data_IF_325190138421
#
_entry.id   IF_325190138421
#
_cell.length_a   1.000
_cell.length_b   1.000
_cell.length_c   1.000
_cell.angle_alpha   90.00
_cell.angle_beta   90.00
_cell.angle_gamma   90.00
#
_symmetry.space_group_name_H-M   'P 1'
#
loop_
_entity.id
_entity.type
_entity.pdbx_description
1 polymer ?
#
# COMPACT_ATOMS: atom_id res chain seq x y z
N UNK A 1 -56.83 -36.79 28.52
CA UNK A 1 -56.04 -35.97 29.82
C UNK A 1 -54.69 -35.92 29.78
N UNK A 2 -53.98 -35.08 28.80
CA UNK A 2 -52.65 -34.39 29.03
C UNK A 2 -51.70 -35.67 28.43
N UNK A 3 -50.91 -35.40 27.53
CA UNK A 3 -50.36 -35.98 26.74
C UNK A 3 -49.15 -34.75 26.30
N UNK A 4 -48.10 -34.76 27.00
CA UNK A 4 -47.01 -33.09 26.81
C UNK A 4 -46.62 -33.88 25.16
N UNK A 5 -46.62 -32.85 24.07
CA UNK A 5 -45.41 -33.07 23.00
C UNK A 5 -44.83 -31.87 23.32
N UNK A 6 -43.50 -32.37 23.73
CA UNK A 6 -42.21 -31.71 23.19
C UNK A 6 -41.63 -31.90 22.11
N UNK A 7 -41.72 -31.08 21.46
CA UNK A 7 -40.99 -30.86 20.28
C UNK A 7 -40.02 -30.46 20.41
N UNK A 8 -38.79 -31.36 20.74
CA UNK A 8 -37.06 -30.92 20.56
C UNK A 8 -37.22 -30.27 18.83
N UNK A 9 -37.08 -28.71 18.89
CA UNK A 9 -36.16 -28.36 18.14
C UNK A 9 -34.54 -28.31 17.67
N UNK A 10 -33.99 -29.23 17.63
CA UNK A 10 -32.75 -29.62 16.76
C UNK A 10 -32.58 -28.46 15.82
N UNK A 11 -32.06 -27.30 16.28
CA UNK A 11 -30.82 -26.02 15.54
C UNK A 11 -29.79 -27.21 14.83
N UNK A 12 -29.70 -27.54 13.64
CA UNK A 12 -28.84 -27.58 13.05
C UNK A 12 -27.49 -26.47 13.06
N UNK A 13 -27.11 -26.38 13.96
CA UNK A 13 -25.53 -25.33 14.22
C UNK A 13 -24.44 -25.82 13.06
N UNK A 14 -25.05 -25.59 11.86
CA UNK A 14 -23.54 -25.59 10.90
C UNK A 14 -23.16 -24.24 11.22
N UNK A 15 -21.99 -24.32 11.92
CA UNK A 15 -20.79 -23.85 12.42
C UNK A 15 -20.06 -23.27 10.93
N UNK A 16 -19.87 -21.77 10.93
CA UNK A 16 -19.28 -21.47 9.71
C UNK A 16 -17.91 -21.74 10.03
N UNK A 17 -17.56 -22.87 8.74
CA UNK A 17 -16.06 -23.08 9.15
C UNK A 17 -14.74 -21.89 8.93
N UNK A 18 -15.21 -20.49 8.25
CA UNK A 18 -14.41 -19.24 8.94
C UNK A 18 -14.39 -18.77 10.15
N UNK A 19 -15.08 -19.30 10.78
CA UNK A 19 -14.31 -18.61 12.54
C UNK A 19 -12.79 -19.96 12.83
N UNK A 20 -12.91 -21.15 12.49
CA UNK A 20 -11.77 -21.56 12.56
C UNK A 20 -10.68 -21.33 11.62
N UNK A 21 -11.31 -21.18 10.45
CA UNK A 21 -9.71 -20.39 10.01
C UNK A 21 -9.20 -19.53 9.67
N UNK A 22 -10.13 -18.20 10.34
CA UNK A 22 -9.19 -16.86 11.07
C UNK A 22 -8.57 -17.43 12.20
N UNK A 23 -9.20 -18.20 13.24
CA UNK A 23 -8.52 -18.17 14.23
C UNK A 23 -6.93 -19.01 14.22
N UNK A 24 -6.69 -20.19 13.11
CA UNK A 24 -4.97 -20.67 12.71
C UNK A 24 -4.29 -19.41 11.86
N UNK A 25 -5.22 -18.69 11.04
CA UNK A 25 -4.16 -17.63 10.64
C UNK A 25 -3.57 -16.31 11.59
N UNK A 26 -4.87 -16.00 12.70
CA UNK A 26 -3.68 -15.20 13.91
C UNK A 26 -2.63 -15.36 14.24
N UNK A 27 -3.20 -16.96 14.71
CA UNK A 27 -1.95 -17.68 15.54
C UNK A 27 -0.60 -17.37 14.61
N UNK A 28 -0.85 -17.86 13.23
CA UNK A 28 0.41 -17.96 12.33
C UNK A 28 1.24 -16.63 11.96
N UNK A 29 0.18 -15.46 12.20
CA UNK A 29 0.54 -13.86 12.06
C UNK A 29 1.10 -13.07 13.37
N UNK A 30 0.94 -14.00 14.05
CA UNK A 30 1.75 -14.04 15.60
C UNK A 30 3.17 -14.43 15.75
N UNK A 31 3.23 -15.60 15.53
CA UNK A 31 4.60 -16.26 15.17
C UNK A 31 5.27 -14.97 13.83
N UNK A 32 5.14 -14.59 13.30
CA UNK A 32 5.99 -13.66 12.28
C UNK A 32 6.14 -12.41 12.66
N UNK A 33 5.34 -12.05 14.02
CA UNK A 33 5.85 -10.47 14.58
C UNK A 33 6.73 -10.79 15.46
N UNK A 34 7.06 -11.90 15.92
CA UNK A 34 7.82 -12.32 17.38
C UNK A 34 9.34 -12.09 16.43
N UNK A 35 9.37 -12.65 15.35
CA UNK A 35 10.80 -13.17 14.91
C UNK A 35 11.17 -11.35 13.97
N UNK A 36 10.74 -10.40 14.50
CA UNK A 36 10.72 -9.18 13.80
C UNK A 36 12.17 -8.31 14.91
N UNK A 37 12.63 -8.96 15.74
CA UNK A 37 13.07 -7.59 17.01
C UNK A 37 14.89 -7.54 16.73
N UNK A 38 15.09 -8.07 15.28
CA UNK A 38 16.66 -8.50 15.10
C UNK A 38 17.11 -6.73 14.97
N UNK A 39 17.72 -6.28 16.53
CA UNK A 39 19.00 -5.29 16.55
C UNK A 39 19.89 -4.54 15.38
N UNK A 40 19.32 -3.22 15.08
CA UNK A 40 20.16 -2.28 14.09
C UNK A 40 21.88 -2.09 14.71
N UNK A 41 22.23 -2.68 14.46
CA UNK A 41 23.82 -1.98 14.54
C UNK A 41 24.53 -0.53 13.99
N UNK A 42 24.91 -0.21 15.43
CA UNK A 42 25.52 1.06 15.08
C UNK A 42 26.79 1.14 14.05
N UNK A 43 26.72 2.06 13.34
CA UNK A 43 28.45 2.57 12.53
C UNK A 43 28.45 3.72 12.21
N UNK A 44 30.22 3.63 13.18
CA UNK A 44 30.30 5.38 13.14
C UNK A 44 30.78 5.86 12.12
N UNK A 45 31.12 7.35 12.88
CA UNK A 45 31.46 8.35 12.17
C UNK A 45 32.58 8.21 11.43
N UNK A 46 33.23 8.77 10.15
CA UNK A 46 34.76 9.37 9.87
C UNK A 46 34.65 11.13 9.41
N UNK A 47 35.11 11.90 9.66
CA UNK A 47 35.51 13.27 9.47
C UNK A 47 36.39 13.38 8.06
N UNK A 48 36.34 14.07 7.20
CA UNK A 48 37.00 14.36 6.14
C UNK A 48 36.87 16.16 5.66
N UNK A 49 37.57 17.08 6.19
CA UNK A 49 37.73 18.13 5.75
C UNK A 49 38.75 18.25 5.08
N UNK A 50 38.23 19.51 3.88
CA UNK A 50 39.22 20.19 2.82
C UNK A 50 38.45 20.98 1.94
N UNK A 51 38.77 22.45 1.57
CA UNK A 51 38.96 23.28 1.15
C UNK A 51 39.31 24.20 -0.05
N UNK A 52 38.16 25.56 0.40
CA UNK A 52 38.11 26.29 -0.72
C UNK A 52 39.07 26.58 -2.36
N UNK A 53 38.49 26.19 -3.39
CA UNK A 53 39.95 27.13 -4.63
C UNK A 53 38.37 27.83 -5.93
N UNK A 54 38.53 28.81 -6.03
CA UNK A 54 38.34 29.34 -7.12
C UNK A 54 39.23 30.02 -7.88
N UNK A 55 38.83 29.39 -9.73
CA UNK A 55 39.17 30.11 -10.66
C UNK A 55 38.76 29.51 -11.82
N UNK A 56 38.22 30.35 -12.79
CA UNK A 56 38.49 30.95 -14.39
C UNK A 56 37.69 30.55 -15.23
N UNK A 57 37.15 30.94 -15.81
CA UNK A 57 36.70 30.84 -17.39
C UNK A 57 37.25 30.34 -18.34
N UNK A 58 37.19 29.65 -19.05
CA UNK A 58 37.75 29.14 -20.76
C UNK A 58 37.13 28.66 -21.60
N UNK A 59 36.49 29.14 -22.63
CA UNK A 59 35.91 28.42 -23.71
C UNK A 59 36.47 27.20 -24.42
N UNK A 60 35.81 26.17 -24.72
CA UNK A 60 36.35 25.33 -25.39
C UNK A 60 35.15 24.31 -25.98
N UNK A 61 34.80 24.49 -26.82
CA UNK A 61 34.03 23.80 -28.23
C UNK A 61 33.95 22.12 -28.35
N UNK A 62 33.61 21.62 -27.38
CA UNK A 62 33.63 20.46 -27.42
C UNK A 62 32.47 19.86 -28.72
N UNK A 63 32.50 19.23 -29.24
CA UNK A 63 31.68 18.23 -30.33
C UNK A 63 31.00 17.21 -29.33
N UNK A 64 29.37 16.99 -29.67
CA UNK A 64 29.21 15.88 -28.59
C UNK A 64 29.09 15.10 -30.00
N UNK A 65 29.91 13.80 -29.50
CA UNK A 65 29.49 12.86 -31.01
C UNK A 65 28.04 12.25 -30.80
N UNK A 66 27.66 12.30 -32.07
CA UNK A 66 25.89 11.77 -32.36
C UNK A 66 26.32 10.23 -31.96
N UNK A 67 24.97 10.00 -30.64
CA UNK A 67 25.00 8.61 -30.51
C UNK A 67 25.11 7.48 -31.30
N UNK A 68 25.38 5.95 -31.34
CA UNK A 68 25.16 4.68 -31.83
C UNK A 68 24.19 4.57 -32.07
N UNK A 69 23.87 4.34 -34.05
CA UNK A 69 22.60 4.50 -34.39
C UNK A 69 21.87 2.97 -34.19
N UNK A 70 22.74 1.89 -33.40
CA UNK A 70 22.63 0.70 -33.38
C UNK A 70 21.56 0.15 -31.74
N UNK A 71 21.23 0.53 -31.60
CA UNK A 71 19.90 0.36 -30.48
C UNK A 71 18.72 -0.37 -31.29
N UNK A 72 19.00 -1.12 -31.95
CA UNK A 72 17.89 -2.10 -32.34
C UNK A 72 17.50 -2.20 -30.87
N UNK A 73 16.36 -2.39 -31.04
CA UNK A 73 15.76 -3.60 -29.30
C UNK A 73 16.15 -4.53 -29.46
N UNK A 74 16.78 -5.05 -29.02
CA UNK A 74 16.77 -6.67 -28.31
C UNK A 74 15.11 -6.91 -27.92
N UNK A 75 15.28 -7.97 -28.51
CA UNK A 75 13.55 -8.60 -27.73
C UNK A 75 13.83 -8.81 -26.69
N UNK A 76 13.32 -8.01 -25.68
CA UNK A 76 13.20 -8.30 -23.76
C UNK A 76 12.41 -9.63 -23.93
N UNK A 77 13.72 -10.26 -23.16
CA UNK A 77 13.17 -12.09 -22.66
C UNK A 77 12.01 -11.92 -22.28
N UNK A 78 10.85 -12.24 -22.64
CA UNK A 78 9.20 -12.49 -22.44
C UNK A 78 9.27 -13.13 -20.94
N UNK A 79 8.66 -12.47 -19.74
CA UNK A 79 8.82 -13.14 -18.51
C UNK A 79 8.33 -14.42 -18.58
N UNK A 80 9.33 -15.09 -17.93
CA UNK A 80 9.13 -16.76 -17.76
C UNK A 80 8.05 -16.89 -16.70
N UNK A 81 7.22 -17.69 -17.95
CA UNK A 81 5.78 -18.23 -17.40
C UNK A 81 6.04 -19.02 -15.79
N UNK A 82 5.52 -17.93 -14.84
CA UNK A 82 5.16 -18.49 -13.66
C UNK A 82 4.46 -20.14 -13.86
N UNK A 83 5.01 -20.54 -12.66
CA UNK A 83 5.03 -22.14 -12.77
C UNK A 83 3.57 -22.77 -12.26
N UNK A 84 3.10 -21.52 -11.46
CA UNK A 84 1.86 -21.99 -10.72
C UNK A 84 0.81 -21.22 -11.44
N UNK A 85 0.65 -20.56 -12.34
CA UNK A 85 0.25 -20.17 -13.87
C UNK A 85 -0.54 -21.14 -14.67
N UNK A 86 -1.71 -21.83 -14.34
CA UNK A 86 -2.60 -22.56 -15.53
C UNK A 86 -2.15 -21.62 -16.87
N UNK A 87 -1.35 -22.69 -17.96
CA UNK A 87 -1.00 -21.58 -19.36
C UNK A 87 -1.99 -21.02 -19.61
N UNK A 88 -3.52 -21.32 -19.38
CA UNK A 88 -4.42 -21.06 -19.95
C UNK A 88 -4.92 -19.43 -19.45
N UNK A 89 -4.24 -19.31 -18.40
CA UNK A 89 -4.18 -17.18 -17.75
C UNK A 89 -3.15 -17.06 -17.85
N UNK A 90 -2.28 -16.94 -18.13
CA UNK A 90 -0.97 -16.49 -18.53
C UNK A 90 -0.72 -15.42 -19.66
N UNK A 91 -1.71 -15.33 -20.37
CA UNK A 91 -2.47 -13.97 -21.34
C UNK A 91 -2.84 -13.26 -20.40
N UNK A 92 -3.88 -13.78 -19.43
CA UNK A 92 -4.71 -13.04 -18.87
C UNK A 92 -4.02 -11.82 -17.93
N UNK A 93 -4.69 -10.83 -18.15
CA UNK A 93 -3.97 -9.30 -17.07
C UNK A 93 -4.23 -10.28 -15.50
N UNK A 94 -3.76 -10.46 -14.88
CA UNK A 94 -4.42 -11.09 -13.58
C UNK A 94 -4.81 -9.88 -12.76
N UNK A 95 -5.84 -10.71 -12.06
CA UNK A 95 -6.97 -9.41 -11.20
C UNK A 95 -6.83 -9.48 -9.94
N UNK A 96 -5.55 -8.44 -9.15
CA UNK A 96 -5.30 -8.49 -7.65
C UNK A 96 -6.52 -8.09 -6.75
N UNK A 97 -6.53 -8.56 -5.26
CA UNK A 97 -7.64 -8.60 -4.71
C UNK A 97 -6.46 -7.62 -3.79
N UNK A 98 -6.79 -6.39 -3.09
CA UNK A 98 -5.87 -5.96 -2.13
C UNK A 98 -6.95 -6.03 -0.56
N UNK A 99 -6.74 -6.31 0.32
CA UNK A 99 -8.26 -5.90 1.90
C UNK A 99 -7.07 -5.53 2.52
N UNK A 100 -7.48 -4.41 3.42
CA UNK A 100 -7.27 -3.79 4.74
C UNK A 100 -6.92 -2.19 4.59
N UNK A 101 -6.47 -1.69 5.42
CA UNK A 101 -6.24 -0.30 5.35
C UNK A 101 -6.45 0.91 4.36
N UNK A 102 -7.65 1.47 4.41
CA UNK A 102 -7.97 2.83 3.75
C UNK A 102 -8.23 4.09 4.26
N UNK A 103 -7.06 4.83 4.30
CA UNK A 103 -6.51 6.20 5.37
C UNK A 103 -6.74 7.76 4.16
N UNK A 104 -6.96 8.58 5.39
CA UNK A 104 -6.67 9.65 4.47
C UNK A 104 -5.61 9.94 5.87
N UNK A 105 -4.18 10.58 4.53
CA UNK A 105 -3.25 10.55 5.25
C UNK A 105 -2.77 12.21 4.97
N UNK A 106 -2.21 12.84 6.25
CA UNK A 106 -2.19 14.48 5.90
C UNK A 106 -0.29 14.75 6.64
N UNK A 107 -0.09 14.87 5.32
CA UNK A 107 1.86 15.18 5.43
C UNK A 107 1.97 16.39 5.53
N UNK A 108 2.60 16.77 6.57
CA UNK A 108 2.84 17.86 7.84
C UNK A 108 4.84 18.30 7.09
N UNK A 109 4.52 19.04 6.57
CA UNK A 109 6.10 19.77 6.22
C UNK A 109 6.84 20.60 7.24
N UNK A 110 7.98 20.58 7.87
CA UNK A 110 8.31 21.56 9.05
C UNK A 110 9.98 21.14 8.38
N UNK A 111 10.58 22.65 8.86
CA UNK A 111 11.76 22.58 8.54
C UNK A 111 12.71 21.51 10.12
N UNK A 112 11.98 21.17 10.86
CA UNK A 112 12.27 20.56 12.10
C UNK A 112 11.52 20.28 12.76
N UNK A 113 11.67 18.98 13.13
CA UNK A 113 10.11 18.29 14.10
C UNK A 113 10.73 19.19 15.90
N UNK A 114 9.40 19.31 16.41
CA UNK A 114 9.73 20.15 17.63
C UNK A 114 10.11 18.94 18.23
N UNK A 115 10.98 19.85 19.82
CA UNK A 115 11.77 19.22 20.91
C UNK A 115 9.97 18.75 21.90
N UNK A 116 9.95 17.58 22.74
CA UNK A 116 9.10 17.34 23.33
C UNK A 116 8.65 19.03 24.24
N UNK A 117 7.45 19.02 23.88
CA UNK A 117 6.56 20.03 24.84
C UNK A 117 6.57 20.82 23.78
N UNK A 118 7.49 21.19 22.17
CA UNK A 118 7.57 22.40 21.92
C UNK A 118 6.98 22.62 20.62
N UNK A 119 7.07 23.32 19.82
CA UNK A 119 6.02 23.79 18.74
C UNK A 119 7.08 24.20 17.87
N UNK A 120 6.83 23.77 16.60
CA UNK A 120 7.30 24.13 15.30
C UNK A 120 6.16 24.74 14.20
N UNK A 121 6.70 25.99 13.17
CA UNK A 121 6.01 26.05 12.24
C UNK A 121 5.52 25.35 11.27
N UNK A 122 4.50 24.65 10.93
CA UNK A 122 4.00 23.92 9.72
C UNK A 122 4.42 25.19 8.07
N UNK A 123 4.83 24.68 7.47
CA UNK A 123 5.70 25.09 6.26
C UNK A 123 4.41 25.50 4.93
N UNK A 124 4.15 23.95 5.10
CA UNK A 124 2.97 23.08 3.78
C UNK A 124 2.61 21.90 4.93
N UNK A 125 1.52 21.86 4.08
CA UNK A 125 0.12 20.61 4.34
C UNK A 125 -0.18 19.95 3.24
N UNK A 126 0.13 18.64 2.93
CA UNK A 126 -0.65 18.32 1.65
C UNK A 126 -1.71 16.84 2.55
N UNK A 127 -2.83 16.64 2.04
CA UNK A 127 -3.68 15.36 1.60
C UNK A 127 -3.75 14.48 0.80
N UNK A 128 -3.95 13.23 1.15
CA UNK A 128 -4.39 12.57 -0.14
C UNK A 128 -4.82 11.13 0.65
N UNK A 129 -4.89 10.34 -0.17
CA UNK A 129 -5.75 8.81 0.33
C UNK A 129 -4.50 8.15 0.23
N UNK A 130 -4.45 6.96 1.05
CA UNK A 130 -3.19 6.30 1.63
C UNK A 130 -4.07 5.01 2.32
N UNK A 131 -3.02 4.40 3.22
CA UNK A 131 -3.51 2.69 3.55
C UNK A 131 -2.73 1.70 2.84
N UNK A 132 -2.26 0.50 3.12
CA UNK A 132 -1.80 -0.46 2.42
C UNK A 132 -2.68 -1.02 1.53
N UNK A 133 -3.62 -1.68 1.87
CA UNK A 133 -4.79 -2.14 0.47
C UNK A 133 -4.74 -0.76 -0.75
N UNK A 134 -5.21 -0.02 -0.30
CA UNK A 134 -5.31 1.27 -1.34
C UNK A 134 -4.10 1.62 -2.03
N UNK A 135 -2.74 1.26 -1.30
CA UNK A 135 -1.67 1.63 -1.82
C UNK A 135 -1.35 0.59 -2.95
N UNK A 136 -1.32 -0.67 -2.73
CA UNK A 136 -1.20 -1.87 -3.38
C UNK A 136 -2.17 -1.84 -4.54
N UNK A 137 -3.06 -1.38 -4.39
CA UNK A 137 -4.07 -1.46 -5.56
C UNK A 137 -3.82 -0.42 -6.54
N UNK A 138 -3.46 0.75 -6.28
CA UNK A 138 -3.48 1.77 -6.98
C UNK A 138 -1.80 1.87 -7.60
N UNK A 139 -1.05 0.88 -6.77
CA UNK A 139 0.51 1.08 -7.71
C UNK A 139 0.39 -0.38 -8.79
N UNK A 140 -0.80 -1.26 -8.49
CA UNK A 140 -1.05 -2.47 -9.23
C UNK A 140 -1.74 -2.12 -10.88
N UNK A 141 -2.53 -0.67 -10.40
CA UNK A 141 -3.39 -0.41 -11.98
C UNK A 141 -2.07 0.58 -12.43
N UNK A 142 -1.40 0.89 -11.76
CA UNK A 142 -0.72 1.76 -12.08
C UNK A 142 0.41 1.48 -12.87
N UNK A 143 0.98 0.05 -12.86
CA UNK A 143 1.88 -1.18 -13.61
C UNK A 143 1.12 -1.37 -14.76
N UNK A 144 -0.25 -1.32 -15.07
CA UNK A 144 -0.74 -1.63 -16.01
C UNK A 144 -1.83 -2.85 -15.60
N UNK A 145 -1.76 -3.17 -14.71
CA UNK A 145 -2.91 -4.59 -14.09
C UNK A 145 -4.00 -4.18 -13.36
N UNK A 146 -4.45 -5.04 -13.05
CA UNK A 146 -5.89 -5.11 -12.56
C UNK A 146 -5.96 -5.11 -11.02
N UNK A 147 -6.80 -4.30 -10.43
CA UNK A 147 -7.12 -4.29 -8.90
C UNK A 147 -8.15 -4.09 -8.11
N UNK A 148 -8.70 -4.68 -7.39
CA UNK A 148 -9.55 -4.30 -6.72
C UNK A 148 -9.29 -4.31 -4.82
N UNK A 149 -10.22 -3.38 -4.50
CA UNK A 149 -9.58 -2.84 -2.98
C UNK A 149 -10.77 -3.27 -1.94
N UNK A 150 -11.00 -4.06 -0.95
CA UNK A 150 -11.45 -4.28 -0.17
C UNK A 150 -10.72 -3.63 1.15
N UNK A 151 -11.83 -2.70 1.92
CA UNK A 151 -11.18 -1.95 3.15
C UNK A 151 -12.83 -1.73 3.77
N UNK A 152 -12.60 -0.40 4.67
CA UNK A 152 -13.85 0.54 4.91
C UNK A 152 -13.19 2.02 5.22
N UNK A 153 -14.25 3.04 4.19
CA UNK A 153 -14.04 4.46 4.87
C UNK A 153 -15.58 4.63 5.60
N UNK A 154 -15.15 5.36 6.51
CA UNK A 154 -16.35 6.52 7.27
C UNK A 154 -17.51 7.28 6.58
N UNK A 155 -18.41 7.76 6.75
CA UNK A 155 -19.41 8.74 5.93
C UNK A 155 -19.23 10.08 5.87
N UNK A 156 -17.56 10.40 6.24
CA UNK A 156 -17.33 11.73 5.95
C UNK A 156 -16.63 12.42 5.05
N UNK A 157 -15.87 13.43 4.53
CA UNK A 157 -15.52 14.43 3.62
C UNK A 157 -14.27 13.49 3.22
N UNK A 158 -13.46 13.22 4.65
CA UNK A 158 -11.96 12.63 3.97
C UNK A 158 -12.30 11.25 3.57
N UNK A 159 -13.39 10.33 3.62
CA UNK A 159 -14.02 8.85 3.37
C UNK A 159 -14.30 8.94 1.98
N UNK A 160 -14.88 10.10 1.48
CA UNK A 160 -15.42 10.48 -0.34
C UNK A 160 -14.83 10.77 -0.51
N UNK A 161 -13.08 11.51 -0.06
CA UNK A 161 -12.64 11.85 -1.10
C UNK A 161 -11.29 10.62 -1.40
N UNK A 162 -11.33 9.58 -0.30
CA UNK A 162 -10.07 8.54 0.11
C UNK A 162 -10.72 7.99 -1.47
N UNK A 163 -12.54 8.00 -1.44
CA UNK A 163 -12.67 7.03 -2.41
C UNK A 163 -13.27 7.40 -4.05
N UNK A 164 -12.78 8.94 -4.68
CA UNK A 164 -12.77 9.53 -5.30
C UNK A 164 -11.15 9.36 -5.88
N UNK A 165 -10.09 9.61 -5.46
CA UNK A 165 -8.91 9.18 -5.68
C UNK A 165 -8.66 7.80 -6.14
N UNK A 166 -9.14 6.43 -5.20
CA UNK A 166 -9.07 4.99 -5.64
C UNK A 166 -9.68 4.84 -7.19
N UNK A 167 -10.73 6.18 -7.22
CA UNK A 167 -11.44 5.62 -8.86
C UNK A 167 -10.93 6.47 -10.00
N UNK A 168 -10.17 7.53 -9.35
CA UNK A 168 -9.37 8.53 -10.63
C UNK A 168 -8.05 7.79 -10.64
N UNK A 169 -7.40 6.75 -9.77
CA UNK A 169 -6.30 5.92 -10.21
C UNK A 169 -6.58 4.82 -10.77
N UNK A 170 -7.79 4.52 -11.23
CA UNK A 170 -8.66 3.28 -11.71
C UNK A 170 -8.66 2.41 -11.18
N UNK A 171 -8.67 2.46 -9.68
CA UNK A 171 -9.48 1.18 -9.18
C UNK A 171 -10.91 1.22 -8.72
N UNK A 172 -11.52 0.07 -8.61
CA UNK A 172 -12.91 0.55 -8.76
C UNK A 172 -12.92 0.09 -6.96
N UNK A 173 -14.06 1.29 -6.53
CA UNK A 173 -14.23 1.29 -5.05
C UNK A 173 -15.08 0.18 -4.71
N UNK A 174 -16.03 -0.38 -6.16
CA UNK A 174 -17.50 -0.80 -5.67
C UNK A 174 -17.07 -2.13 -4.28
N UNK A 175 -16.58 -2.22 -3.64
CA UNK A 175 -16.11 -3.08 -2.77
C UNK A 175 -15.51 -2.51 -1.50
N UNK A 176 -15.34 -1.27 -1.24
CA UNK A 176 -15.11 -0.37 0.05
C UNK A 176 -16.66 -0.33 0.61
N UNK A 177 -16.56 -0.96 2.08
CA UNK A 177 -17.78 -0.50 2.50
C UNK A 177 -17.98 0.98 3.06
N UNK A 178 -18.79 2.08 3.73
CA UNK A 178 -18.64 2.88 4.18
C UNK A 178 -19.54 2.78 5.20
N UNK A 179 -18.79 2.74 6.11
CA UNK A 179 -19.22 2.88 7.71
C UNK A 179 -20.08 4.09 8.25
N UNK A 180 -21.10 4.67 7.87
CA UNK A 180 -21.49 5.87 7.42
C UNK A 180 -21.71 6.90 9.02
N UNK A 181 -22.10 5.99 10.00
CA UNK A 181 -21.92 6.47 11.68
C UNK A 181 -20.30 6.89 11.82
N UNK A 182 -19.27 6.37 11.58
CA UNK A 182 -18.03 5.87 11.59
C UNK A 182 -16.87 6.82 11.11
N UNK A 183 -16.15 7.89 11.16
CA UNK A 183 -15.12 8.25 10.71
C UNK A 183 -14.04 7.74 9.86
N UNK A 184 -13.53 8.73 8.77
CA UNK A 184 -12.70 7.59 8.27
C UNK A 184 -11.30 7.76 8.96
N UNK A 185 -10.16 6.50 8.67
CA UNK A 185 -8.78 6.67 9.79
C UNK A 185 -8.35 7.72 8.95
N UNK A 186 -7.54 8.80 9.90
CA UNK A 186 -6.52 9.95 9.63
C UNK A 186 -5.24 9.44 10.00
N UNK A 187 -4.74 9.22 9.45
CA UNK A 187 -2.74 10.05 9.40
C UNK A 187 -2.33 11.04 9.45
N UNK A 188 -1.58 11.46 10.32
CA UNK A 188 -0.50 12.34 10.25
C UNK A 188 1.38 12.41 10.78
#
# INVERSE_FOLDING_TARGET
MNGEDERGNESDGGGNDWDAEVAEWDEEVAEWETDSDGSVGDAGSTDGDETVGDTGSTEGSDQHPTGDPDHRAADEPEPAADPDLEPESADRVPKVVSAGHINWDVTIHVDQLPEPDGETRIERLEQSGGGSAANVAVGLVGLGGQSVVYGSVGGDESGALALRELASAGVDPGQVLVAADEPTSVKY
#
